data_IF_548516966330
#
_entry.id   IF_548516966330
#
_cell.length_a   1.000
_cell.length_b   1.000
_cell.length_c   1.000
_cell.angle_alpha   90.00
_cell.angle_beta   90.00
_cell.angle_gamma   90.00
#
_symmetry.space_group_name_H-M   'P 1'
#
loop_
_entity.id
_entity.type
_entity.pdbx_description
1 polymer ?
#
# COMPACT_ATOMS: atom_id res chain seq x y z
N UNK A 1 -50.17 -6.60 29.91
CA UNK A 1 -48.77 -5.48 29.81
C UNK A 1 -47.96 -6.45 29.89
N UNK A 2 -47.41 -6.39 28.54
CA UNK A 2 -46.77 -5.56 27.30
C UNK A 2 -45.00 -5.25 28.17
N UNK A 3 -44.06 -5.58 27.17
CA UNK A 3 -42.82 -4.59 27.02
C UNK A 3 -41.79 -5.81 26.30
N UNK A 4 -41.60 -6.29 25.04
CA UNK A 4 -40.82 -5.86 24.29
C UNK A 4 -39.36 -5.45 24.74
N UNK A 5 -38.40 -5.87 24.45
CA UNK A 5 -36.80 -5.75 23.81
C UNK A 5 -36.26 -6.27 23.06
N UNK A 6 -36.36 -6.10 21.76
CA UNK A 6 -35.56 -6.23 20.78
C UNK A 6 -34.11 -6.60 20.73
N UNK A 7 -33.47 -7.77 20.72
CA UNK A 7 -32.13 -8.06 20.25
C UNK A 7 -31.78 -7.74 19.41
N UNK A 8 -30.77 -6.47 19.03
CA UNK A 8 -30.12 -5.53 18.35
C UNK A 8 -29.30 -6.75 17.13
N UNK A 9 -29.38 -6.66 16.26
CA UNK A 9 -28.87 -7.57 14.70
C UNK A 9 -27.50 -7.12 14.90
N UNK A 10 -26.14 -8.05 15.16
CA UNK A 10 -25.04 -8.36 15.08
C UNK A 10 -24.78 -7.59 13.51
N UNK A 11 -25.17 -6.53 13.19
CA UNK A 11 -24.23 -6.08 11.93
C UNK A 11 -23.11 -6.73 11.64
N UNK A 12 -22.87 -8.10 10.89
CA UNK A 12 -22.12 -8.50 10.11
C UNK A 12 -20.87 -7.54 9.53
N UNK A 13 -19.88 -7.45 9.98
CA UNK A 13 -18.31 -6.42 10.00
C UNK A 13 -17.83 -7.50 8.64
N UNK A 14 -18.41 -7.30 7.35
CA UNK A 14 -17.73 -7.52 6.14
C UNK A 14 -16.12 -7.26 6.62
N UNK A 15 -15.63 -8.01 7.05
CA UNK A 15 -13.88 -7.90 7.12
C UNK A 15 -13.27 -8.08 5.71
N UNK A 16 -13.56 -7.10 4.71
CA UNK A 16 -12.85 -7.05 3.42
C UNK A 16 -11.17 -7.28 3.82
N UNK A 17 -11.11 -8.06 3.22
CA UNK A 17 -9.27 -8.19 3.12
C UNK A 17 -8.64 -7.40 2.79
N UNK A 18 -8.32 -6.14 3.76
CA UNK A 18 -7.29 -6.11 3.17
C UNK A 18 -6.15 -6.46 2.25
N UNK A 19 -6.42 -6.48 1.20
CA UNK A 19 -5.10 -6.64 0.14
C UNK A 19 -3.63 -5.83 0.77
N UNK A 20 -2.66 -6.22 1.35
CA UNK A 20 -1.38 -5.80 1.89
C UNK A 20 -1.02 -6.19 0.46
N UNK A 21 -0.13 -5.25 -0.16
CA UNK A 21 0.49 -5.03 -1.25
C UNK A 21 2.09 -6.54 -0.48
N UNK A 22 1.56 -7.22 0.09
CA UNK A 22 2.31 -8.09 0.63
C UNK A 22 3.23 -8.92 -0.32
N UNK A 23 3.08 -8.70 -1.55
CA UNK A 23 3.41 -9.91 -2.55
C UNK A 23 3.51 -8.76 -3.69
N UNK A 24 4.92 -8.24 -4.31
CA UNK A 24 5.83 -8.84 -5.39
C UNK A 24 6.92 -8.30 -5.74
N UNK A 25 7.58 -7.71 -4.49
CA UNK A 25 8.89 -7.45 -4.51
C UNK A 25 9.67 -8.73 -3.58
N UNK A 26 10.11 -9.68 -4.28
CA UNK A 26 11.02 -11.04 -3.89
C UNK A 26 12.13 -10.33 -2.43
N UNK A 27 11.76 -10.35 -1.60
CA UNK A 27 12.61 -9.84 -0.58
C UNK A 27 14.63 -10.09 -0.41
N UNK A 28 15.19 -9.75 -1.25
CA UNK A 28 16.41 -10.21 -1.78
C UNK A 28 17.63 -9.64 -0.48
N UNK A 29 18.97 -10.18 -0.10
CA UNK A 29 19.74 -9.36 0.48
C UNK A 29 20.32 -8.32 0.00
N UNK A 30 20.86 -7.43 0.97
CA UNK A 30 21.44 -5.98 0.65
C UNK A 30 22.56 -6.14 -0.13
N UNK A 31 22.46 -5.04 -1.28
CA UNK A 31 23.90 -5.55 -1.72
C UNK A 31 24.65 -4.14 -1.27
N UNK A 32 25.95 -4.42 -2.00
CA UNK A 32 27.30 -3.12 -1.65
C UNK A 32 26.70 -2.23 -2.10
N UNK A 33 27.38 -0.74 -1.21
CA UNK A 33 26.50 0.59 -1.50
C UNK A 33 25.23 0.39 -0.70
N UNK A 34 24.52 -0.14 -0.50
CA UNK A 34 23.20 -0.15 0.25
C UNK A 34 23.54 1.25 0.62
N UNK A 35 23.83 1.16 1.66
CA UNK A 35 23.27 2.38 3.01
C UNK A 35 23.25 3.97 2.35
N UNK A 36 24.30 4.39 0.95
CA UNK A 36 24.11 5.16 0.49
C UNK A 36 23.11 5.29 -0.21
N UNK A 37 22.08 4.42 -1.29
CA UNK A 37 21.21 4.02 -1.44
C UNK A 37 19.87 4.35 -0.51
N UNK A 38 20.14 3.42 0.20
CA UNK A 38 18.77 4.08 1.63
C UNK A 38 18.86 5.42 1.98
N UNK A 39 19.83 5.89 2.43
CA UNK A 39 20.05 7.19 2.54
C UNK A 39 19.64 8.39 1.34
N UNK A 40 19.81 8.03 0.69
CA UNK A 40 19.52 8.64 -0.74
C UNK A 40 17.98 8.92 -1.39
N UNK A 41 16.91 7.59 -0.93
CA UNK A 41 15.75 7.60 -0.95
C UNK A 41 14.80 7.76 0.40
N UNK A 42 16.06 7.63 1.29
CA UNK A 42 14.99 8.72 2.82
C UNK A 42 15.29 9.59 2.69
N UNK A 43 13.31 10.34 2.99
CA UNK A 43 12.93 11.67 2.77
C UNK A 43 14.24 12.50 3.86
N UNK A 44 14.23 14.12 3.55
CA UNK A 44 14.67 15.17 3.78
C UNK A 44 13.88 15.73 5.25
N UNK A 45 13.80 16.39 6.41
CA UNK A 45 13.46 17.51 6.84
C UNK A 45 12.48 18.11 6.25
N UNK A 46 11.03 18.36 6.77
CA UNK A 46 9.85 18.94 5.95
C UNK A 46 9.84 18.80 4.38
N UNK A 47 10.21 17.71 3.88
CA UNK A 47 10.07 17.27 2.78
C UNK A 47 8.86 17.37 2.11
N UNK A 48 8.99 18.27 1.10
CA UNK A 48 6.89 18.15 0.67
C UNK A 48 6.44 16.56 -0.47
N UNK A 49 5.77 16.32 0.16
CA UNK A 49 5.19 15.01 -0.26
C UNK A 49 3.27 15.12 -0.92
N UNK A 50 3.35 14.65 -1.81
CA UNK A 50 1.69 13.98 -1.90
C UNK A 50 0.98 13.06 -1.52
N UNK A 51 -0.04 13.30 -0.79
CA UNK A 51 -0.53 12.14 0.04
C UNK A 51 -1.40 11.32 -1.00
N UNK A 52 -0.92 9.96 -1.56
CA UNK A 52 -1.66 9.03 -2.03
C UNK A 52 -2.98 7.52 -1.51
N UNK A 53 -3.66 7.13 -2.30
CA UNK A 53 -4.25 6.45 -1.53
C UNK A 53 -4.75 5.33 -2.51
N UNK A 54 -4.91 4.15 -1.88
CA UNK A 54 -5.18 2.53 -2.88
C UNK A 54 -6.34 3.24 -3.30
N UNK A 55 -6.45 3.03 -4.83
CA UNK A 55 -7.82 2.81 -5.45
C UNK A 55 -7.90 1.32 -6.19
N UNK A 56 -9.06 0.43 -6.46
CA UNK A 56 -9.46 -0.01 -6.98
C UNK A 56 -9.03 0.25 -8.29
N UNK A 57 -8.42 -0.36 -9.39
CA UNK A 57 -8.80 -0.05 -10.72
C UNK A 57 -9.00 -1.77 -11.18
N UNK A 58 -9.96 -1.61 -12.37
CA UNK A 58 -10.03 -3.02 -13.01
C UNK A 58 -8.88 -2.98 -13.97
N UNK A 59 -8.05 -4.16 -14.01
CA UNK A 59 -7.28 -4.07 -15.22
C UNK A 59 -7.88 -4.68 -16.76
N UNK A 60 -8.87 -3.91 -16.97
CA UNK A 60 -9.75 -4.31 -18.30
C UNK A 60 -8.67 -4.48 -19.53
N UNK A 61 -7.58 -4.07 -19.62
CA UNK A 61 -6.41 -4.27 -20.75
C UNK A 61 -6.57 -5.86 -20.83
N UNK A 62 -6.46 -7.00 -20.30
CA UNK A 62 -6.45 -8.07 -21.21
C UNK A 62 -8.16 -8.49 -21.56
N UNK A 63 -9.14 -7.85 -20.73
CA UNK A 63 -10.14 -8.15 -21.41
C UNK A 63 -10.63 -7.20 -22.55
N UNK A 64 -10.20 -6.39 -22.50
CA UNK A 64 -10.59 -5.30 -23.96
C UNK A 64 -9.78 -6.25 -25.17
N UNK A 65 -8.19 -6.84 -24.82
CA UNK A 65 -7.66 -7.63 -25.87
C UNK A 65 -8.24 -9.27 -26.19
N UNK A 66 -9.08 -9.51 -24.91
CA UNK A 66 -9.77 -10.82 -25.23
C UNK A 66 -11.13 -10.76 -26.25
N UNK A 67 -12.00 -9.89 -25.52
CA UNK A 67 -13.39 -9.14 -26.40
C UNK A 67 -12.59 -8.48 -27.79
N UNK A 68 -11.50 -8.32 -28.01
CA UNK A 68 -10.96 -7.72 -29.41
C UNK A 68 -10.69 -9.62 -30.65
N UNK A 69 -10.43 -10.38 -29.98
CA UNK A 69 -9.64 -11.56 -30.30
C UNK A 69 -10.89 -12.32 -30.33
N UNK A 70 -12.05 -12.68 -30.17
CA UNK A 70 -13.61 -13.09 -29.84
C UNK A 70 -14.58 -12.29 -30.58
N UNK A 71 -14.13 -11.30 -31.29
CA UNK A 71 -15.23 -10.69 -31.68
C UNK A 71 -16.24 -10.16 -31.19
N UNK A 72 -15.62 -9.60 -29.99
CA UNK A 72 -17.34 -9.45 -29.05
C UNK A 72 -17.14 -7.62 -29.46
N UNK A 73 -18.53 -7.18 -28.91
CA UNK A 73 -18.97 -5.85 -29.17
C UNK A 73 -18.28 -4.76 -28.28
N UNK A 74 -17.67 -3.71 -29.23
CA UNK A 74 -16.76 -2.68 -28.74
C UNK A 74 -17.50 -1.47 -27.91
N UNK A 75 -18.99 -1.57 -28.05
CA UNK A 75 -19.79 -0.81 -27.48
C UNK A 75 -20.12 -1.46 -26.15
N UNK A 76 -20.65 -2.77 -25.98
CA UNK A 76 -20.48 -3.32 -24.51
C UNK A 76 -19.45 -3.44 -23.53
N UNK A 77 -17.88 -3.38 -24.73
CA UNK A 77 -16.72 -3.05 -24.00
C UNK A 77 -16.47 -1.61 -22.83
N UNK A 78 -17.15 -0.72 -24.02
CA UNK A 78 -17.18 0.91 -23.64
C UNK A 78 -17.70 0.94 -21.99
N UNK A 79 -19.48 0.47 -21.65
CA UNK A 79 -20.14 -0.12 -21.22
C UNK A 79 -19.11 -0.40 -19.60
N UNK A 80 -18.90 -1.65 -19.87
CA UNK A 80 -18.49 -1.85 -18.87
C UNK A 80 -17.06 -1.06 -17.88
N UNK A 81 -15.97 -0.60 -19.24
CA UNK A 81 -15.34 0.29 -18.91
C UNK A 81 -15.72 1.93 -18.35
N UNK A 82 -16.49 2.33 -18.61
CA UNK A 82 -17.66 3.06 -18.18
C UNK A 82 -18.20 3.47 -16.21
N UNK A 83 -18.10 2.02 -16.12
CA UNK A 83 -18.93 2.07 -14.82
C UNK A 83 -17.71 1.23 -13.96
N UNK A 84 -16.72 1.01 -14.31
CA UNK A 84 -15.36 0.60 -13.72
C UNK A 84 -14.26 1.74 -13.64
N UNK A 85 -14.53 2.84 -14.43
CA UNK A 85 -13.89 4.02 -14.16
C UNK A 85 -14.95 5.05 -13.31
N UNK A 86 -16.48 4.71 -13.34
CA UNK A 86 -16.74 5.21 -11.80
C UNK A 86 -16.61 5.09 -10.72
N UNK A 87 -15.86 3.77 -10.84
CA UNK A 87 -15.44 2.85 -9.34
C UNK A 87 -16.99 1.71 -8.97
N UNK A 88 -17.61 1.86 -9.84
CA UNK A 88 -18.85 0.49 -10.30
C UNK A 88 -18.74 -0.88 -10.42
N UNK A 89 -18.75 -1.46 -9.79
CA UNK A 89 -19.02 -3.40 -10.03
C UNK A 89 -19.12 -3.41 -11.19
N UNK A 90 -18.79 -3.96 -12.82
CA UNK A 90 -19.18 -3.46 -13.80
C UNK A 90 -20.23 -5.10 -14.02
N UNK A 91 -21.42 -4.62 -14.73
CA UNK A 91 -22.31 -5.71 -15.20
C UNK A 91 -21.81 -6.51 -16.22
N UNK A 92 -21.66 -8.07 -16.25
CA UNK A 92 -21.74 -9.08 -17.32
C UNK A 92 -22.00 -8.50 -18.77
N UNK A 93 -21.84 -8.05 -19.63
CA UNK A 93 -23.01 -8.41 -20.86
C UNK A 93 -22.54 -9.42 -21.82
N UNK A 94 -23.63 -10.24 -22.60
CA UNK A 94 -23.21 -11.46 -23.35
C UNK A 94 -22.69 -10.59 -24.71
N UNK A 95 -23.16 -9.47 -25.19
CA UNK A 95 -22.47 -8.68 -26.25
C UNK A 95 -20.34 -8.81 -25.86
N UNK A 96 -20.35 -9.17 -25.24
CA UNK A 96 -18.34 -9.35 -25.03
C UNK A 96 -17.98 -10.83 -25.48
N UNK A 97 -18.99 -11.58 -26.14
CA UNK A 97 -18.05 -12.17 -26.58
C UNK A 97 -17.47 -13.63 -25.71
N UNK A 98 -17.78 -13.22 -24.78
CA UNK A 98 -16.66 -14.04 -23.68
C UNK A 98 -18.04 -14.87 -22.44
N UNK A 99 -17.56 -16.11 -21.66
CA UNK A 99 -18.44 -16.39 -20.38
C UNK A 99 -18.53 -15.79 -19.42
N UNK A 100 -19.66 -15.65 -18.73
CA UNK A 100 -19.76 -14.99 -17.36
C UNK A 100 -18.83 -15.23 -16.25
N UNK A 101 -18.43 -16.39 -16.82
CA UNK A 101 -17.01 -16.49 -15.44
C UNK A 101 -15.47 -16.31 -16.17
N UNK A 102 -15.31 -15.95 -17.22
CA UNK A 102 -14.34 -15.90 -17.93
C UNK A 102 -14.20 -14.48 -17.68
N UNK A 103 -15.36 -13.57 -17.90
CA UNK A 103 -15.20 -12.31 -17.44
C UNK A 103 -15.27 -11.56 -16.02
N UNK A 104 -15.45 -12.63 -15.29
CA UNK A 104 -15.49 -12.09 -13.65
C UNK A 104 -14.02 -12.88 -13.17
N UNK A 105 -13.41 -13.37 -14.16
CA UNK A 105 -11.51 -13.34 -13.86
C UNK A 105 -10.75 -12.52 -14.43
N UNK A 106 -11.54 -11.15 -15.55
CA UNK A 106 -10.97 -10.29 -15.65
C UNK A 106 -10.99 -8.82 -14.75
N UNK A 107 -12.63 -9.32 -14.06
CA UNK A 107 -12.76 -8.55 -12.92
C UNK A 107 -11.73 -8.16 -11.59
N UNK A 108 -10.13 -8.41 -11.91
CA UNK A 108 -9.33 -8.59 -10.75
C UNK A 108 -9.50 -7.13 -10.56
N UNK A 109 -10.00 -7.05 -9.29
CA UNK A 109 -9.72 -5.53 -8.76
C UNK A 109 -7.95 -5.55 -8.31
N UNK A 110 -7.68 -4.67 -8.95
CA UNK A 110 -5.78 -4.64 -8.57
C UNK A 110 -5.90 -3.34 -7.94
N UNK A 111 -4.97 -3.35 -6.69
CA UNK A 111 -5.42 -1.72 -5.97
C UNK A 111 -4.17 -0.70 -6.63
N UNK A 112 -4.24 0.18 -7.47
CA UNK A 112 -3.73 1.21 -7.98
C UNK A 112 -3.46 2.23 -7.07
N UNK A 113 -2.37 2.48 -7.02
CA UNK A 113 -1.53 4.32 -6.15
C UNK A 113 -2.96 5.07 -7.30
N UNK A 114 -3.55 5.77 -6.51
CA UNK A 114 -4.24 7.41 -6.75
C UNK A 114 -3.47 8.45 -6.15
N UNK A 115 -3.30 10.00 -6.35
CA UNK A 115 -2.97 10.98 -5.90
C UNK A 115 -4.06 11.44 -5.01
N UNK A 116 -4.61 11.97 -3.87
CA UNK A 116 -5.70 12.23 -3.83
C UNK A 116 -4.95 13.96 -3.74
N UNK A 117 -4.42 14.45 -4.23
CA UNK A 117 -4.24 16.10 -4.61
C UNK A 117 -3.82 16.83 -3.28
N UNK A 118 -3.43 16.16 -1.94
CA UNK A 118 -3.35 16.74 -0.29
C UNK A 118 -1.92 16.51 -0.68
N UNK A 119 -1.38 17.53 -0.52
CA UNK A 119 0.53 17.68 -0.09
C UNK A 119 0.24 17.67 1.56
N UNK A 120 1.41 17.38 2.17
CA UNK A 120 2.08 17.86 3.53
C UNK A 120 3.44 17.37 3.27
N UNK A 121 3.81 17.93 5.03
CA UNK A 121 5.56 18.19 4.56
C UNK A 121 5.57 16.73 5.89
N UNK A 122 6.64 16.41 5.44
CA UNK A 122 6.93 15.01 6.29
C UNK A 122 7.22 15.25 7.48
N UNK A 123 7.35 15.02 8.93
CA UNK A 123 7.95 15.25 9.71
C UNK A 123 9.16 14.80 9.72
N UNK A 124 10.37 14.80 10.03
CA UNK A 124 11.73 14.05 9.75
C UNK A 124 12.73 14.39 10.60
N UNK A 125 13.31 13.72 11.40
CA UNK A 125 14.40 14.12 11.79
C UNK A 125 15.78 13.23 11.17
N UNK A 126 16.81 14.26 10.82
CA UNK A 126 17.87 13.07 10.18
C UNK A 126 19.14 13.32 11.21
N UNK A 127 19.49 12.59 11.63
CA UNK A 127 21.11 12.91 12.22
C UNK A 127 21.86 12.00 11.31
N UNK A 128 23.50 11.94 11.61
CA UNK A 128 24.60 10.93 10.95
C UNK A 128 24.22 9.58 10.31
N UNK A 129 23.51 8.82 11.53
CA UNK A 129 23.76 7.76 11.63
C UNK A 129 21.99 7.29 11.37
N UNK A 130 21.30 8.29 11.49
CA UNK A 130 19.69 7.69 11.83
C UNK A 130 18.42 8.55 11.06
N UNK A 131 17.53 8.34 10.56
CA UNK A 131 16.01 8.90 10.51
C UNK A 131 15.01 8.27 11.26
N UNK A 132 14.74 9.45 11.82
CA UNK A 132 13.15 9.44 12.81
C UNK A 132 12.25 10.03 12.61
N UNK A 133 11.02 9.44 12.33
CA UNK A 133 9.78 10.32 11.64
C UNK A 133 9.31 10.70 13.34
N UNK A 134 8.68 11.50 12.84
CA UNK A 134 7.70 12.08 13.74
C UNK A 134 5.85 12.67 13.51
N UNK A 135 5.47 12.93 13.95
CA UNK A 135 3.71 12.96 13.13
C UNK A 135 3.88 14.84 12.55
N UNK A 136 2.59 15.02 11.43
CA UNK A 136 2.31 16.09 10.84
C UNK A 136 1.14 15.72 10.68
N UNK A 137 0.08 16.65 10.62
CA UNK A 137 -0.97 16.82 9.82
C UNK A 137 -0.77 16.27 8.43
N UNK A 138 -1.91 15.08 8.39
CA UNK A 138 -2.78 14.27 7.61
C UNK A 138 -1.53 12.91 7.70
N UNK A 139 -0.80 12.75 8.52
CA UNK A 139 -0.24 11.33 8.44
C UNK A 139 -0.62 10.40 9.80
N UNK A 140 -1.52 11.35 10.79
CA UNK A 140 -2.82 10.39 11.61
C UNK A 140 -1.68 9.33 12.42
N UNK A 141 -0.11 9.96 12.83
CA UNK A 141 0.66 8.93 13.19
C UNK A 141 1.03 8.01 13.45
N UNK A 142 1.09 7.63 12.27
CA UNK A 142 1.38 6.26 11.54
C UNK A 142 2.53 6.03 11.50
N UNK A 143 3.63 7.03 10.99
CA UNK A 143 5.29 6.94 11.20
C UNK A 143 5.65 7.44 12.63
N UNK A 144 4.78 8.17 13.50
CA UNK A 144 5.17 8.24 14.33
C UNK A 144 6.03 7.43 15.44
N UNK A 145 7.59 7.68 15.53
CA UNK A 145 8.27 6.68 16.60
C UNK A 145 9.12 5.78 16.02
N UNK A 146 8.80 5.57 14.46
CA UNK A 146 9.70 5.08 13.59
C UNK A 146 10.65 5.46 13.75
N UNK A 147 12.23 4.82 13.45
CA UNK A 147 12.98 5.13 13.63
C UNK A 147 14.18 4.08 12.54
N UNK A 148 15.30 4.50 11.45
CA UNK A 148 15.89 3.68 10.70
C UNK A 148 16.98 4.10 10.91
N UNK A 149 18.20 3.34 11.10
CA UNK A 149 19.51 3.19 11.28
C UNK A 149 20.01 2.89 10.26
N UNK A 150 20.78 3.92 9.52
CA UNK A 150 21.39 4.12 8.28
C UNK A 150 22.72 3.67 7.98
N UNK A 151 23.21 2.93 9.08
CA UNK A 151 24.35 1.94 9.38
C UNK A 151 24.19 0.47 9.10
N UNK A 152 22.96 0.12 9.79
CA UNK A 152 22.43 -1.24 9.79
C UNK A 152 20.90 -1.31 8.86
N UNK A 153 20.63 -1.07 8.89
CA UNK A 153 19.77 -0.69 7.92
C UNK A 153 18.47 -1.29 8.93
N UNK A 154 18.64 -1.30 10.19
CA UNK A 154 17.69 -1.56 10.98
C UNK A 154 16.35 -0.67 11.36
N UNK A 155 15.59 -0.43 11.13
CA UNK A 155 13.97 -0.15 11.59
C UNK A 155 13.14 -0.19 12.92
N UNK A 156 13.01 0.54 13.33
CA UNK A 156 12.21 0.13 15.08
C UNK A 156 11.00 0.94 14.77
N UNK A 157 10.39 0.36 15.66
CA UNK A 157 9.09 0.94 15.72
C UNK A 157 8.75 1.52 17.14
N UNK A 158 7.88 2.29 17.81
CA UNK A 158 7.42 2.90 18.79
C UNK A 158 7.10 1.85 19.79
N UNK A 159 6.71 0.38 19.38
CA UNK A 159 6.18 -0.63 19.96
C UNK A 159 7.58 -1.39 20.60
N UNK A 160 8.49 -0.94 20.45
CA UNK A 160 9.82 -1.49 20.69
C UNK A 160 10.53 -2.65 19.90
N UNK A 161 10.02 -2.93 18.93
CA UNK A 161 10.63 -4.11 18.15
C UNK A 161 11.62 -3.36 16.61
N UNK A 162 12.31 -4.42 16.00
CA UNK A 162 13.04 -3.54 15.14
C UNK A 162 12.79 -4.81 13.77
N UNK A 163 13.28 -4.28 12.31
CA UNK A 163 13.17 -5.47 11.43
C UNK A 163 14.23 -5.15 10.80
N UNK A 164 14.75 -5.82 10.11
CA UNK A 164 16.39 -5.45 8.91
C UNK A 164 15.43 -5.11 7.56
N UNK A 165 15.97 -4.13 7.29
CA UNK A 165 16.20 -4.07 5.32
C UNK A 165 16.04 -5.13 4.38
N UNK A 166 15.49 -5.13 3.50
CA UNK A 166 15.41 -5.98 2.84
C UNK A 166 15.40 -5.58 1.07
N UNK A 167 15.99 -5.66 -0.07
CA UNK A 167 16.15 -4.59 -1.21
C UNK A 167 14.98 -5.21 -1.76
N UNK A 168 14.04 -4.54 -2.15
CA UNK A 168 13.37 -5.15 -3.41
C UNK A 168 13.79 -4.49 -4.72
N UNK A 169 13.61 -5.80 -5.62
CA UNK A 169 14.43 -5.87 -6.88
C UNK A 169 13.53 -4.62 -7.43
N UNK A 170 14.00 -4.29 -8.76
CA UNK A 170 12.93 -3.70 -10.24
C UNK A 170 12.10 -4.25 -10.70
N UNK A 171 11.06 -3.85 -10.92
CA UNK A 171 9.96 -4.67 -11.64
C UNK A 171 9.41 -3.64 -13.08
N UNK A 172 9.28 -3.81 -13.99
CA UNK A 172 8.86 -3.19 -15.18
C UNK A 172 7.79 -4.25 -16.41
N UNK A 173 7.27 -4.68 -15.18
CA UNK A 173 6.31 -5.84 -15.52
C UNK A 173 4.96 -5.08 -15.86
N UNK A 174 4.20 -5.30 -17.20
CA UNK A 174 3.26 -4.62 -17.92
C UNK A 174 1.90 -4.94 -17.38
N UNK A 175 2.08 -5.82 -16.47
CA UNK A 175 1.16 -6.05 -15.36
C UNK A 175 0.99 -5.46 -14.05
N UNK A 176 2.25 -4.83 -13.70
CA UNK A 176 2.33 -3.91 -12.38
C UNK A 176 2.23 -2.38 -12.74
N UNK A 177 1.44 -2.15 -11.79
CA UNK A 177 0.89 -0.50 -11.50
C UNK A 177 2.33 0.27 -11.43
N UNK A 178 3.18 -0.17 -10.63
CA UNK A 178 4.61 0.92 -10.59
C UNK A 178 5.28 0.31 -11.17
N UNK A 179 6.04 0.79 -11.78
CA UNK A 179 7.66 0.59 -12.51
C UNK A 179 8.37 0.98 -11.75
N UNK A 180 8.67 0.00 -10.82
CA UNK A 180 9.94 -0.02 -9.66
C UNK A 180 11.24 -0.25 -10.54
N UNK A 181 12.07 1.17 -9.82
CA UNK A 181 13.58 0.77 -10.09
C UNK A 181 14.47 0.35 -9.26
N UNK A 182 14.29 0.60 -7.93
CA UNK A 182 14.61 -0.06 -6.61
C UNK A 182 13.72 0.09 -5.54
N UNK A 183 14.47 -0.49 -4.79
CA UNK A 183 13.68 -0.33 -3.27
C UNK A 183 14.17 -0.64 -1.96
N UNK A 184 13.62 -0.52 -0.85
CA UNK A 184 13.83 -1.39 0.57
C UNK A 184 12.63 -1.70 0.80
N UNK A 185 12.04 -2.70 1.53
CA UNK A 185 11.39 -2.91 2.77
C UNK A 185 11.94 -3.51 4.03
N UNK A 186 10.77 -2.93 4.87
CA UNK A 186 10.73 -3.69 6.40
C UNK A 186 9.37 -3.94 6.90
N UNK A 187 9.82 -5.49 7.09
CA UNK A 187 8.27 -6.35 7.95
C UNK A 187 8.76 -6.67 9.57
N UNK A 188 8.20 -5.25 9.53
CA UNK A 188 8.00 -5.77 11.19
C UNK A 188 6.78 -6.30 11.67
N UNK A 189 7.30 -7.39 12.77
CA UNK A 189 6.47 -8.06 13.35
C UNK A 189 6.85 -8.49 14.55
N UNK A 190 6.01 -8.74 15.79
CA UNK A 190 6.86 -8.65 17.42
C UNK A 190 5.20 -8.48 18.11
N UNK A 191 5.41 -9.51 19.47
CA UNK A 191 4.65 -9.31 19.88
C UNK A 191 4.84 -9.47 21.29
N UNK A 192 4.62 -8.94 23.04
CA UNK A 192 4.89 -9.31 24.13
C UNK A 192 4.07 -8.72 25.07
N UNK A 193 3.58 -10.11 25.55
CA UNK A 193 1.67 -10.09 26.33
C UNK A 193 2.94 -9.51 27.55
N UNK A 194 3.77 -9.61 28.19
CA UNK A 194 3.53 -8.98 29.37
C UNK A 194 4.10 -7.36 29.32
N UNK A 195 4.11 -6.51 28.35
CA UNK A 195 4.00 -5.58 28.36
C UNK A 195 2.99 -4.62 27.77
N UNK A 196 1.85 -5.90 27.22
CA UNK A 196 0.79 -5.69 26.01
C UNK A 196 1.15 -4.96 25.04
N UNK A 197 1.96 -5.31 24.33
CA UNK A 197 2.64 -4.26 23.21
C UNK A 197 2.52 -5.41 22.28
N UNK A 198 2.23 -4.80 20.67
CA UNK A 198 2.48 -5.89 19.70
C UNK A 198 2.91 -5.15 18.34
N UNK A 199 2.99 -5.70 17.38
CA UNK A 199 3.27 -4.64 16.03
C UNK A 199 2.81 -5.87 14.97
N UNK A 200 2.77 -5.55 13.80
CA UNK A 200 2.76 -5.87 12.69
C UNK A 200 2.40 -4.80 11.40
N UNK A 201 3.52 -4.94 10.94
CA UNK A 201 3.70 -3.33 9.90
C UNK A 201 4.58 -3.93 8.74
N UNK A 202 4.56 -3.32 7.38
CA UNK A 202 5.29 -3.76 6.17
C UNK A 202 5.21 -1.93 5.77
N UNK A 203 6.69 -1.50 5.89
CA UNK A 203 6.99 -0.42 5.35
C UNK A 203 7.84 -0.70 3.96
N UNK A 204 7.26 0.13 3.19
CA UNK A 204 8.23 0.44 1.55
C UNK A 204 8.57 1.59 1.39
N UNK A 205 9.76 1.48 0.51
CA UNK A 205 10.47 2.54 0.48
C UNK A 205 11.00 2.68 -1.17
N UNK A 206 9.87 2.74 -2.10
CA UNK A 206 10.36 2.27 -3.46
C UNK A 206 10.63 3.57 -4.04
N UNK A 207 11.73 3.36 -5.30
CA UNK A 207 11.92 4.01 -6.23
C UNK A 207 11.21 3.90 -7.38
N UNK A 208 10.56 4.75 -8.18
CA UNK A 208 10.22 4.70 -9.18
C UNK A 208 11.05 5.14 -10.53
N UNK A 209 10.71 4.85 -11.73
CA UNK A 209 11.52 4.62 -12.93
C UNK A 209 11.53 6.09 -13.52
N UNK A 210 10.44 7.02 -12.69
CA UNK A 210 10.03 8.69 -12.97
C UNK A 210 11.20 9.09 -12.17
N UNK A 211 11.66 8.45 -11.17
CA UNK A 211 12.51 9.58 -10.43
C UNK A 211 11.55 9.87 -9.20
N UNK A 212 10.54 9.16 -9.19
CA UNK A 212 9.44 9.35 -8.08
C UNK A 212 10.45 8.61 -6.86
N UNK A 213 9.85 8.78 -5.85
CA UNK A 213 10.05 7.52 -4.37
C UNK A 213 8.42 8.03 -3.77
N UNK A 214 8.17 6.54 -3.91
CA UNK A 214 6.97 5.91 -2.77
C UNK A 214 7.35 5.85 -1.32
N UNK A 215 6.66 6.04 -0.10
CA UNK A 215 6.67 5.31 1.26
C UNK A 215 5.52 5.52 1.74
N UNK A 216 5.89 4.29 1.71
CA UNK A 216 3.70 3.28 2.18
C UNK A 216 4.42 2.38 3.60
N UNK A 217 3.65 2.72 4.41
CA UNK A 217 3.57 2.32 5.81
C UNK A 217 2.36 1.94 5.97
N UNK A 218 2.01 0.26 6.00
CA UNK A 218 0.61 -0.18 6.78
C UNK A 218 1.29 -0.75 8.18
N UNK A 219 0.33 -0.46 9.27
CA UNK A 219 0.64 -1.10 10.33
C UNK A 219 -0.50 -1.37 11.31
N UNK A 220 -0.34 -2.40 11.80
CA UNK A 220 -1.47 -2.73 13.30
C UNK A 220 -0.52 -2.82 14.32
N UNK A 221 -1.00 -1.61 15.13
CA UNK A 221 -0.15 -1.79 16.45
C UNK A 221 -0.71 -1.88 17.68
N UNK A 222 0.06 -3.00 18.54
CA UNK A 222 -0.90 -2.52 20.06
C UNK A 222 0.52 -1.81 21.34
N UNK A 223 -0.16 -1.11 21.54
CA UNK A 223 0.23 -0.23 22.94
C UNK A 223 0.10 -0.39 24.42
N UNK A 224 0.16 -0.73 25.05
CA UNK A 224 -0.24 -0.96 26.19
C UNK A 224 -2.00 -1.84 26.42
N UNK A 225 -1.88 -2.32 25.54
CA UNK A 225 -3.49 -3.16 24.78
C UNK A 225 -4.43 -2.55 24.69
N UNK A 226 -3.68 -1.42 23.85
CA UNK A 226 -4.48 -0.56 22.85
C UNK A 226 -4.25 -0.63 21.05
N UNK A 227 -5.33 -1.49 21.01
CA UNK A 227 -5.09 -1.55 19.14
C UNK A 227 -5.35 -0.24 18.64
N UNK A 228 -4.62 -0.36 17.57
CA UNK A 228 -4.35 1.03 16.49
C UNK A 228 -3.73 0.41 15.10
N UNK A 229 -4.94 0.57 13.76
CA UNK A 229 -4.46 0.23 12.56
C UNK A 229 -4.55 1.37 11.61
N UNK A 230 -3.83 1.65 10.74
CA UNK A 230 -4.03 2.45 9.54
C UNK A 230 -2.49 1.97 8.74
N UNK A 231 -3.04 3.40 7.26
CA UNK A 231 -1.98 3.39 6.51
C UNK A 231 -1.54 4.44 6.03
N UNK A 232 -0.24 5.01 5.84
CA UNK A 232 0.17 5.94 5.08
C UNK A 232 0.65 5.74 3.43
N UNK A 233 0.59 6.89 2.39
CA UNK A 233 1.26 6.02 1.23
C UNK A 233 1.50 8.12 0.90
N UNK A 234 2.32 7.83 0.65
CA UNK A 234 3.17 9.33 -0.02
C UNK A 234 3.84 8.91 -0.70
N UNK A 235 4.10 10.10 -2.04
CA UNK A 235 4.75 10.46 -2.99
C UNK A 235 5.64 11.71 -2.86
N UNK A 236 6.77 11.58 -3.07
CA UNK A 236 7.97 12.80 -2.73
C UNK A 236 8.91 12.71 -4.18
N UNK A 237 9.83 13.57 -4.66
CA UNK A 237 11.17 13.62 -5.23
C UNK A 237 12.04 14.06 -4.05
N UNK A 238 13.41 13.84 -4.26
CA UNK A 238 14.63 14.41 -3.26
C UNK A 238 15.84 14.26 -4.04
#
# INVERSE_FOLDING_TARGET
MSSYAKRGMKAARFLFPVLALASLAVAQPLTVGWQTKLAALLPLAAQPAVLMERRASLSLVDLSLRVMNVGGDPQALNQVMASAQRGEMPAYNERLGISKKEFLSYLVFQPTLASTSRTLRLAVNRDSNRVSFGDAPGMNGILKGVSIDLRTGEMRGPEGFTAKATSVAPSNAADRLLDVRSGFQWNIRGNNAGTGNGVRGVLNLLQLSSGDIILSYTRTSMLHSVTTTGELIVQYTR
#
